data_IF_441952982406
#
_entry.id   IF_441952982406
#
_cell.length_a   1.000
_cell.length_b   1.000
_cell.length_c   1.000
_cell.angle_alpha   90.00
_cell.angle_beta   90.00
_cell.angle_gamma   90.00
#
_symmetry.space_group_name_H-M   'P 1'
#
loop_
_entity.id
_entity.type
_entity.pdbx_description
1 polymer ?
#
# COMPACT_ATOMS: atom_id res chain seq x y z
N UNK A 1 27.58 44.29 26.77
CA UNK A 1 26.66 43.41 26.36
C UNK A 1 25.34 43.51 26.48
N UNK A 2 24.62 43.77 24.99
CA UNK A 2 23.10 44.45 25.43
C UNK A 2 22.29 43.39 25.71
N UNK A 3 21.61 43.62 26.72
CA UNK A 3 20.76 43.04 27.38
C UNK A 3 19.55 42.02 26.54
N UNK A 4 20.01 41.27 26.25
CA UNK A 4 18.56 40.46 25.25
C UNK A 4 17.48 40.28 25.90
N UNK A 5 16.72 41.30 25.32
CA UNK A 5 15.03 41.18 26.22
C UNK A 5 14.70 40.44 25.63
N UNK A 6 13.39 39.72 26.07
CA UNK A 6 12.33 38.46 26.11
C UNK A 6 11.24 39.09 24.84
N UNK A 7 11.00 38.39 23.96
CA UNK A 7 9.98 38.88 23.11
C UNK A 7 8.64 38.96 24.18
N UNK A 8 7.54 39.59 23.98
CA UNK A 8 6.73 39.16 24.85
C UNK A 8 5.23 38.37 23.69
N UNK A 9 6.17 37.78 22.50
CA UNK A 9 5.10 37.01 21.88
C UNK A 9 6.36 35.99 21.61
N UNK A 10 5.57 34.64 21.95
CA UNK A 10 6.15 33.12 21.44
C UNK A 10 6.51 32.82 20.57
N UNK A 11 7.62 32.81 19.57
CA UNK A 11 8.23 32.75 18.15
C UNK A 11 8.31 31.09 17.75
N UNK A 12 7.43 30.62 17.31
CA UNK A 12 8.29 28.93 16.74
C UNK A 12 9.05 28.93 16.05
N UNK A 13 9.32 29.57 15.35
CA UNK A 13 10.47 29.73 14.42
C UNK A 13 11.79 29.77 14.57
N UNK A 14 11.59 31.09 15.75
CA UNK A 14 13.14 31.46 16.41
C UNK A 14 13.44 30.25 16.85
N UNK A 15 12.33 29.43 17.94
CA UNK A 15 12.85 28.64 18.91
C UNK A 15 13.12 26.95 18.54
N UNK A 16 12.73 26.88 17.64
CA UNK A 16 12.65 25.47 16.21
C UNK A 16 13.78 25.61 15.41
N UNK A 17 14.29 26.84 15.13
CA UNK A 17 14.96 26.75 14.10
C UNK A 17 16.96 25.99 14.64
N UNK A 18 17.39 25.40 13.77
CA UNK A 18 18.11 24.42 14.47
C UNK A 18 18.40 23.67 15.38
N UNK A 19 16.81 23.59 15.82
CA UNK A 19 16.83 22.52 16.71
C UNK A 19 17.28 20.62 16.61
N UNK A 20 16.48 20.63 16.12
CA UNK A 20 16.29 19.75 15.33
C UNK A 20 17.75 18.61 15.25
N UNK A 21 18.34 19.92 14.23
CA UNK A 21 19.69 18.99 13.87
C UNK A 21 20.93 18.64 14.77
N UNK A 22 20.49 20.03 16.33
CA UNK A 22 21.40 20.01 17.28
C UNK A 22 21.09 18.78 18.14
N UNK A 23 19.69 18.20 18.41
CA UNK A 23 19.45 16.87 18.88
C UNK A 23 20.00 15.73 17.91
N UNK A 24 19.85 15.49 16.28
CA UNK A 24 20.68 14.26 15.50
C UNK A 24 21.55 14.68 15.68
N UNK A 25 22.62 16.03 15.56
CA UNK A 25 24.16 15.78 15.63
C UNK A 25 24.62 15.05 17.51
N UNK A 26 23.56 15.36 18.28
CA UNK A 26 23.95 14.37 19.77
C UNK A 26 23.25 13.00 19.97
N UNK A 27 22.95 12.55 18.96
CA UNK A 27 22.15 10.91 18.71
C UNK A 27 21.67 10.78 20.04
N UNK A 28 20.53 12.09 19.98
CA UNK A 28 20.31 11.81 21.43
C UNK A 28 18.68 11.19 21.24
N UNK A 29 18.46 10.52 19.92
CA UNK A 29 17.00 9.43 19.65
C UNK A 29 17.54 8.44 19.55
N UNK A 30 18.62 7.93 19.71
CA UNK A 30 19.03 6.57 19.37
C UNK A 30 19.12 5.91 20.86
N UNK A 31 18.52 4.48 20.84
CA UNK A 31 18.67 3.60 22.29
C UNK A 31 19.75 3.73 22.84
N UNK A 32 19.31 3.92 24.26
CA UNK A 32 20.97 4.08 25.15
C UNK A 32 21.64 2.32 25.01
N UNK A 33 21.08 1.56 24.53
CA UNK A 33 22.07 -0.13 24.78
C UNK A 33 21.85 -0.58 26.39
N UNK A 34 21.16 0.40 27.15
CA UNK A 34 21.45 -0.19 28.36
C UNK A 34 20.22 -1.49 28.88
N UNK A 35 21.17 -2.37 29.09
CA UNK A 35 20.65 -3.62 29.16
C UNK A 35 20.45 -3.73 30.64
N UNK A 36 20.28 -3.29 31.49
CA UNK A 36 19.43 -2.68 32.59
C UNK A 36 17.94 -2.00 32.25
N UNK A 37 17.68 -0.87 31.81
CA UNK A 37 16.63 -0.12 30.97
C UNK A 37 15.40 -1.01 30.74
N UNK A 38 14.37 -1.08 30.65
CA UNK A 38 13.50 -1.83 30.18
C UNK A 38 13.27 -1.58 28.51
N UNK A 39 13.17 -2.42 27.89
CA UNK A 39 13.29 -1.56 26.26
C UNK A 39 11.70 -1.45 25.97
N UNK A 40 11.69 -0.65 25.44
CA UNK A 40 10.20 0.33 24.77
C UNK A 40 10.42 0.12 23.46
N UNK A 41 10.10 -0.21 22.16
CA UNK A 41 9.77 0.01 20.77
C UNK A 41 8.38 0.25 20.38
N UNK A 42 8.59 1.33 19.12
CA UNK A 42 7.60 1.53 18.24
C UNK A 42 8.27 1.79 16.91
N UNK A 43 7.61 0.75 15.87
CA UNK A 43 7.53 0.62 14.21
C UNK A 43 6.71 1.49 13.73
N UNK A 44 6.76 3.04 12.97
CA UNK A 44 6.47 3.75 12.31
C UNK A 44 5.72 3.11 11.36
N UNK A 45 4.40 3.21 11.11
CA UNK A 45 3.59 2.81 10.30
C UNK A 45 4.41 3.32 8.43
N UNK A 46 5.34 3.13 8.00
CA UNK A 46 6.01 3.10 6.89
C UNK A 46 5.38 4.15 5.87
N UNK A 47 5.68 5.11 5.66
CA UNK A 47 4.58 6.06 4.69
C UNK A 47 5.19 5.41 2.93
N UNK A 48 3.99 5.77 1.87
CA UNK A 48 4.73 5.17 0.79
C UNK A 48 5.33 6.04 -0.04
N UNK A 49 6.26 6.03 -0.80
CA UNK A 49 7.01 6.88 -1.13
C UNK A 49 6.16 7.36 -2.32
N UNK A 50 5.07 7.76 -2.17
CA UNK A 50 4.44 7.98 -3.50
C UNK A 50 3.78 9.21 -3.64
N UNK A 51 4.06 10.22 -2.47
CA UNK A 51 4.06 11.58 -2.57
C UNK A 51 4.16 12.65 -0.90
N UNK A 52 4.06 13.51 -0.84
CA UNK A 52 4.16 14.38 0.64
C UNK A 52 3.42 13.79 1.21
N UNK A 53 4.21 13.69 2.79
CA UNK A 53 2.94 13.59 3.80
C UNK A 53 1.65 14.66 4.20
N UNK A 54 0.55 14.25 3.83
CA UNK A 54 -0.50 15.05 4.90
C UNK A 54 -0.62 15.25 5.65
N UNK A 55 -1.77 15.71 7.10
CA UNK A 55 -2.11 15.45 7.84
C UNK A 55 -2.51 14.51 8.69
N UNK A 56 -3.01 13.39 7.88
CA UNK A 56 -3.24 12.54 8.39
C UNK A 56 -1.84 11.61 9.02
N UNK A 57 -0.53 11.94 8.58
CA UNK A 57 0.48 11.05 8.44
C UNK A 57 1.11 11.95 10.09
N UNK A 58 0.89 13.32 9.99
CA UNK A 58 1.35 14.47 11.38
C UNK A 58 0.88 13.81 12.55
N UNK A 59 -0.62 13.75 12.40
CA UNK A 59 -1.78 12.97 13.63
C UNK A 59 -1.05 11.82 14.02
N UNK A 60 -0.85 10.75 13.15
CA UNK A 60 -0.62 9.19 13.46
C UNK A 60 0.94 9.54 14.31
N UNK A 61 1.73 10.12 13.24
CA UNK A 61 3.45 10.41 14.24
C UNK A 61 3.30 11.34 15.53
N UNK A 62 2.87 12.37 15.50
CA UNK A 62 2.87 13.07 16.87
C UNK A 62 2.36 12.20 17.88
N UNK A 63 1.58 11.38 17.86
CA UNK A 63 0.94 10.21 18.78
C UNK A 63 2.11 9.45 19.37
N UNK A 64 2.67 8.67 18.22
CA UNK A 64 3.55 7.71 18.87
C UNK A 64 4.70 9.04 19.24
N UNK A 65 5.03 10.04 18.83
CA UNK A 65 5.88 10.92 19.54
C UNK A 65 5.82 11.02 20.63
N UNK A 66 4.89 11.19 21.03
CA UNK A 66 4.43 11.79 22.68
C UNK A 66 5.08 10.14 23.17
N UNK A 67 4.27 9.11 23.10
CA UNK A 67 4.20 7.98 23.86
C UNK A 67 5.95 7.47 23.90
N UNK A 68 6.61 7.72 22.64
CA UNK A 68 8.54 7.45 22.90
C UNK A 68 8.78 8.70 23.88
N UNK A 69 8.52 9.56 23.18
CA UNK A 69 9.06 10.91 24.80
C UNK A 69 8.87 10.50 26.21
N UNK A 70 7.41 10.34 26.41
CA UNK A 70 7.24 10.01 27.82
C UNK A 70 7.59 8.33 28.26
N UNK A 71 8.11 7.47 27.69
CA UNK A 71 8.87 5.99 27.84
C UNK A 71 10.18 6.44 28.12
N UNK A 72 10.91 6.92 27.26
CA UNK A 72 12.09 7.53 27.86
C UNK A 72 12.59 8.63 28.58
N UNK A 73 11.68 8.81 29.00
CA UNK A 73 11.70 9.99 30.46
C UNK A 73 11.38 9.36 31.40
N UNK A 74 10.48 7.58 31.28
CA UNK A 74 10.18 7.40 32.48
C UNK A 74 11.54 6.22 32.44
N UNK A 75 12.90 6.16 31.67
CA UNK A 75 13.87 5.56 31.87
C UNK A 75 13.69 4.39 31.18
N UNK A 76 12.81 4.21 30.68
CA UNK A 76 13.00 2.79 29.58
C UNK A 76 13.83 3.23 28.09
N UNK A 77 14.48 1.81 27.81
CA UNK A 77 15.36 2.26 26.63
C UNK A 77 14.92 2.15 25.39
N UNK A 78 14.53 3.30 24.31
CA UNK A 78 13.74 3.44 23.68
C UNK A 78 13.88 3.30 22.03
N UNK A 79 13.46 2.91 21.56
CA UNK A 79 13.82 2.70 20.02
C UNK A 79 12.07 2.89 19.45
N UNK A 80 12.51 4.10 18.79
CA UNK A 80 11.12 4.19 17.44
C UNK A 80 11.95 4.58 16.20
N UNK A 81 11.77 3.10 15.38
CA UNK A 81 12.21 2.65 14.03
C UNK A 81 11.45 3.06 13.03
N UNK A 82 12.27 4.31 12.48
CA UNK A 82 11.62 4.74 11.55
C UNK A 82 11.82 3.99 9.80
N UNK A 83 11.15 3.80 8.87
CA UNK A 83 11.18 3.24 7.32
C UNK A 83 10.17 3.87 6.73
N UNK A 84 10.38 3.48 5.25
CA UNK A 84 9.24 3.94 4.10
C UNK A 84 9.32 2.60 3.24
N UNK A 85 8.02 2.69 3.08
CA UNK A 85 7.31 1.36 2.09
C UNK A 85 7.38 1.77 0.69
N UNK A 86 7.77 1.06 0.00
CA UNK A 86 8.11 0.66 -1.84
C UNK A 86 6.66 1.33 -2.33
N UNK A 87 5.31 0.60 -1.40
CA UNK A 87 3.85 0.78 -2.25
C UNK A 87 3.82 0.36 -3.37
N UNK A 88 4.75 -0.41 -3.94
CA UNK A 88 4.56 -1.28 -5.55
C UNK A 88 4.02 -0.63 -6.69
N UNK A 89 2.33 -1.53 -6.84
CA UNK A 89 1.54 -0.79 -7.77
C UNK A 89 1.78 0.80 -7.75
N UNK A 90 1.45 1.29 -6.27
CA UNK A 90 0.82 2.53 -6.18
C UNK A 90 2.35 3.87 -6.33
N UNK A 91 3.51 3.26 -6.28
CA UNK A 91 4.50 3.96 -6.97
C UNK A 91 4.78 4.02 -7.88
N UNK A 92 4.67 2.58 -9.05
CA UNK A 92 4.42 2.31 -10.31
C UNK A 92 3.80 3.28 -11.53
N UNK A 93 2.35 3.45 -10.32
CA UNK A 93 1.19 4.41 -10.93
C UNK A 93 2.11 5.69 -10.96
N UNK A 94 2.53 5.75 -10.16
CA UNK A 94 2.64 7.72 -10.25
C UNK A 94 4.00 7.97 -11.03
N UNK A 95 5.36 6.79 -11.23
CA UNK A 95 6.21 7.43 -11.83
C UNK A 95 5.74 7.18 -13.30
N UNK A 96 4.75 6.36 -13.78
CA UNK A 96 4.47 5.98 -14.60
C UNK A 96 3.59 7.25 -15.13
N UNK A 97 2.59 7.91 -14.13
CA UNK A 97 1.71 9.11 -14.65
C UNK A 97 3.15 10.26 -15.17
N UNK A 98 4.18 10.54 -14.01
CA UNK A 98 5.40 11.62 -14.43
C UNK A 98 6.06 10.98 -15.84
N UNK A 99 6.14 9.96 -15.89
CA UNK A 99 6.82 9.97 -17.62
C UNK A 99 5.75 9.86 -18.78
N UNK A 100 4.39 9.82 -18.57
CA UNK A 100 3.38 10.12 -19.56
C UNK A 100 3.42 11.44 -19.65
N UNK A 101 3.66 12.18 -18.66
CA UNK A 101 3.88 13.99 -18.58
C UNK A 101 5.12 14.48 -19.63
N UNK A 102 5.84 13.65 -19.36
CA UNK A 102 7.00 13.77 -20.18
C UNK A 102 7.07 13.44 -21.83
N UNK A 103 5.81 12.69 -21.88
CA UNK A 103 5.65 11.88 -23.69
C UNK A 103 6.21 10.76 -23.49
N UNK A 104 6.50 10.10 -22.73
CA UNK A 104 7.40 9.22 -22.67
C UNK A 104 6.62 7.59 -21.86
N UNK A 105 6.45 6.49 -22.31
CA UNK A 105 6.14 5.20 -22.08
C UNK A 105 6.95 4.96 -21.16
N UNK A 106 6.60 3.52 -19.78
CA UNK A 106 7.68 2.59 -19.53
C UNK A 106 8.22 1.62 -20.51
N UNK A 107 7.35 1.31 -21.82
CA UNK A 107 7.71 0.57 -22.64
C UNK A 107 8.91 1.20 -23.57
N UNK A 108 9.13 2.29 -23.83
CA UNK A 108 10.06 3.05 -24.35
C UNK A 108 11.13 3.02 -23.66
N UNK A 109 11.10 2.84 -22.11
CA UNK A 109 12.36 3.19 -20.94
C UNK A 109 13.24 1.17 -21.37
N UNK A 110 11.98 0.37 -21.23
CA UNK A 110 12.04 -0.61 -20.94
C UNK A 110 12.25 -1.17 -19.23
N UNK A 111 12.72 -2.48 -19.30
CA UNK A 111 12.76 -2.86 -17.66
C UNK A 111 13.74 -2.21 -16.67
N UNK A 112 14.94 -2.04 -16.94
CA UNK A 112 16.21 -1.67 -15.81
C UNK A 112 16.13 -0.11 -16.24
N UNK A 113 15.63 0.84 -16.84
CA UNK A 113 15.85 2.05 -16.99
C UNK A 113 14.59 2.22 -15.84
N UNK A 114 12.94 1.92 -16.20
CA UNK A 114 12.23 2.29 -15.71
C UNK A 114 12.77 1.81 -14.08
N UNK A 115 13.12 0.75 -13.77
CA UNK A 115 13.97 0.77 -12.08
C UNK A 115 14.40 1.73 -11.79
N UNK A 116 15.57 1.79 -12.97
CA UNK A 116 16.23 3.09 -12.30
C UNK A 116 15.59 4.69 -11.59
N UNK A 117 14.54 4.82 -13.00
CA UNK A 117 13.31 5.97 -12.85
C UNK A 117 13.04 5.71 -10.94
N UNK A 118 12.18 4.23 -10.86
CA UNK A 118 11.75 4.31 -9.78
C UNK A 118 12.33 4.47 -8.68
N UNK A 119 13.92 4.16 -8.39
CA UNK A 119 15.08 4.35 -7.29
C UNK A 119 15.18 5.67 -6.97
N UNK A 120 15.49 6.49 -8.13
CA UNK A 120 15.53 8.42 -8.54
C UNK A 120 14.13 8.99 -6.96
N UNK A 121 12.75 8.64 -8.40
CA UNK A 121 12.11 8.52 -7.66
C UNK A 121 11.78 8.16 -6.03
N UNK A 122 11.86 7.33 -5.80
CA UNK A 122 12.51 6.80 -4.26
C UNK A 122 13.08 7.72 -3.22
N UNK A 123 14.43 8.02 -4.04
CA UNK A 123 15.22 9.15 -3.59
C UNK A 123 14.84 10.62 -3.20
N UNK A 124 13.78 11.02 -3.80
CA UNK A 124 13.55 12.58 -3.96
C UNK A 124 11.99 12.46 -2.62
N UNK A 125 11.72 11.44 -3.43
CA UNK A 125 10.26 11.59 -1.85
C UNK A 125 10.98 10.99 -0.60
N UNK A 126 11.69 9.86 -0.57
CA UNK A 126 12.21 9.65 0.81
C UNK A 126 13.33 11.27 1.32
N UNK A 127 13.33 11.80 0.85
CA UNK A 127 14.53 13.29 1.00
C UNK A 127 13.08 14.34 1.83
N UNK A 128 11.94 14.16 0.79
CA UNK A 128 10.72 15.03 1.23
C UNK A 128 10.13 14.76 2.55
N UNK A 129 10.02 13.01 2.84
CA UNK A 129 9.25 12.52 4.49
C UNK A 129 10.46 12.55 5.39
N UNK A 130 11.93 12.83 4.80
CA UNK A 130 12.61 13.07 6.18
C UNK A 130 12.60 14.54 6.54
N UNK A 131 12.26 15.23 5.59
CA UNK A 131 12.20 16.75 5.76
C UNK A 131 11.00 17.42 6.46
N UNK A 132 9.80 16.79 6.42
CA UNK A 132 8.62 17.14 7.04
C UNK A 132 8.48 16.10 8.47
N UNK A 133 9.06 14.57 8.71
CA UNK A 133 9.26 13.84 10.01
C UNK A 133 10.23 15.38 10.76
N UNK A 134 11.11 15.99 10.11
CA UNK A 134 12.21 16.76 11.19
C UNK A 134 11.94 18.24 11.25
N UNK A 135 10.80 18.19 10.33
CA UNK A 135 9.66 19.62 10.50
C UNK A 135 8.96 19.48 11.72
N UNK A 136 8.74 18.10 11.68
CA UNK A 136 7.93 17.99 13.02
C UNK A 136 8.28 17.61 14.11
N UNK A 137 9.96 17.74 14.47
CA UNK A 137 10.50 17.48 15.55
C UNK A 137 10.45 15.84 16.00
N UNK A 138 10.58 14.98 15.17
CA UNK A 138 9.83 13.49 15.67
C UNK A 138 11.58 12.81 15.95
N UNK A 139 11.41 11.92 17.08
CA UNK A 139 12.31 11.48 17.76
C UNK A 139 13.24 10.11 17.42
N UNK A 140 13.11 10.01 15.96
CA UNK A 140 13.10 8.87 15.04
C UNK A 140 14.79 8.72 15.42
N UNK A 141 14.92 7.38 15.43
CA UNK A 141 16.37 6.81 15.42
C UNK A 141 16.73 6.21 13.70
N UNK A 142 16.91 7.31 12.90
CA UNK A 142 17.82 7.61 11.89
C UNK A 142 18.81 6.20 11.20
N UNK A 143 19.67 6.32 12.33
CA UNK A 143 20.48 5.09 12.28
C UNK A 143 20.02 3.56 11.48
N UNK A 144 18.78 3.70 12.03
CA UNK A 144 18.32 2.23 11.94
C UNK A 144 17.06 1.87 10.51
N UNK A 145 17.13 3.47 9.58
CA UNK A 145 15.88 3.11 9.15
C UNK A 145 15.83 2.12 8.41
N UNK A 146 14.57 2.02 7.78
CA UNK A 146 14.61 0.74 6.77
C UNK A 146 13.80 1.27 5.74
N UNK A 147 13.90 0.60 4.58
CA UNK A 147 12.77 0.57 3.19
C UNK A 147 12.69 -0.66 3.27
N UNK A 148 11.36 -0.74 2.45
CA UNK A 148 10.59 -2.54 2.13
C UNK A 148 11.64 -3.13 0.99
N UNK A 149 12.30 -2.34 0.44
CA UNK A 149 13.28 -3.47 -1.00
C UNK A 149 14.66 -2.97 -0.30
N UNK A 150 15.26 -2.68 0.74
CA UNK A 150 16.52 -3.16 1.13
C UNK A 150 16.89 -4.33 1.34
N UNK A 151 17.83 -4.69 1.69
CA UNK A 151 18.81 -6.21 1.16
C UNK A 151 18.25 -6.80 2.47
N UNK A 152 17.75 -5.87 3.61
CA UNK A 152 17.83 -7.05 5.18
C UNK A 152 16.15 -7.65 5.02
N UNK A 153 15.59 -6.42 4.85
CA UNK A 153 13.69 -6.30 4.79
C UNK A 153 14.16 -7.46 3.07
N UNK A 154 14.64 -7.27 2.35
CA UNK A 154 13.96 -8.24 1.10
C UNK A 154 14.83 -9.78 1.32
N UNK A 155 15.50 -9.75 2.28
CA UNK A 155 15.76 -11.19 3.01
C UNK A 155 14.89 -11.81 3.76
N UNK A 156 14.29 -11.01 4.26
CA UNK A 156 13.10 -11.01 5.49
C UNK A 156 11.96 -12.12 4.68
N UNK A 157 11.85 -11.10 3.82
CA UNK A 157 10.33 -11.79 3.00
C UNK A 157 10.44 -12.91 2.15
N UNK A 158 11.75 -13.20 1.78
CA UNK A 158 12.36 -14.58 0.47
C UNK A 158 12.16 -15.01 2.29
N UNK A 159 12.13 -14.85 3.26
CA UNK A 159 13.06 -16.10 4.47
C UNK A 159 11.75 -16.44 4.53
N UNK A 160 10.47 -15.34 5.14
CA UNK A 160 8.81 -16.20 5.52
C UNK A 160 8.40 -16.63 4.36
N UNK A 161 8.59 -16.23 2.56
CA UNK A 161 8.21 -16.94 1.55
C UNK A 161 8.23 -18.41 1.42
N UNK A 162 10.03 -18.78 1.93
CA UNK A 162 10.33 -19.95 1.44
C UNK A 162 9.64 -20.85 2.61
N UNK A 163 9.49 -20.54 4.09
CA UNK A 163 8.87 -20.99 5.14
C UNK A 163 7.34 -21.53 4.91
N UNK A 164 7.12 -20.52 4.70
CA UNK A 164 5.51 -21.16 4.16
C UNK A 164 4.95 -21.81 3.07
N UNK A 165 6.30 -21.66 1.86
CA UNK A 165 6.11 -22.74 1.10
C UNK A 165 6.54 -23.87 1.66
N UNK A 166 8.04 -24.17 2.52
CA UNK A 166 8.14 -25.51 2.86
C UNK A 166 6.82 -26.10 3.81
N UNK A 167 6.21 -25.43 4.46
CA UNK A 167 4.46 -25.06 5.45
C UNK A 167 3.58 -25.62 4.71
N UNK A 168 3.78 -25.67 3.05
CA UNK A 168 2.69 -26.06 1.88
C UNK A 168 1.43 -24.88 2.72
N UNK A 169 1.85 -23.71 2.84
CA UNK A 169 1.04 -22.60 3.22
C UNK A 169 1.18 -21.54 1.80
N UNK A 170 1.81 -21.48 1.14
CA UNK A 170 1.96 -21.30 -0.18
C UNK A 170 1.99 -22.35 -1.07
N UNK A 171 0.74 -22.29 -2.15
CA UNK A 171 0.69 -22.83 -3.78
C UNK A 171 0.89 -22.06 -4.80
N UNK A 172 0.73 -23.01 -6.29
CA UNK A 172 0.45 -22.24 -7.55
C UNK A 172 -0.80 -23.00 -7.90
N UNK A 173 -1.54 -22.59 -8.07
CA UNK A 173 -2.95 -22.98 -8.53
C UNK A 173 -3.47 -22.27 -9.45
N UNK A 174 -4.72 -22.55 -10.78
CA UNK A 174 -5.30 -22.16 -11.34
C UNK A 174 -7.09 -21.81 -10.52
N UNK A 175 -6.86 -19.79 -10.15
CA UNK A 175 -8.63 -20.00 -9.76
C UNK A 175 -8.80 -18.66 -10.21
N UNK A 176 -10.29 -18.08 -10.05
CA UNK A 176 -10.46 -16.78 -10.39
C UNK A 176 -10.01 -15.78 -9.80
N UNK A 177 -9.06 -14.83 -10.28
CA UNK A 177 -8.61 -13.85 -9.90
C UNK A 177 -9.82 -12.39 -10.15
N UNK A 178 -9.20 -11.39 -9.38
CA UNK A 178 -9.45 -9.50 -9.55
C UNK A 178 -8.59 -9.43 -10.70
N UNK A 179 -8.57 -9.14 -11.88
CA UNK A 179 -7.70 -8.42 -12.77
C UNK A 179 -7.96 -7.06 -13.19
N UNK A 180 -7.00 -6.63 -13.19
CA UNK A 180 -7.07 -5.36 -13.64
C UNK A 180 -6.11 -5.25 -14.95
N UNK A 181 -7.47 -4.91 -15.85
CA UNK A 181 -6.89 -4.20 -17.40
C UNK A 181 -6.11 -3.46 -17.80
N UNK A 182 -5.86 -2.31 -16.86
CA UNK A 182 -4.93 -1.15 -17.17
C UNK A 182 -3.38 -1.35 -16.68
N UNK A 183 -3.35 -1.69 -15.09
CA UNK A 183 -1.50 -1.87 -14.68
C UNK A 183 -1.98 -3.72 -15.37
N UNK A 184 -2.51 -4.16 -15.65
CA UNK A 184 -2.01 -5.78 -16.30
C UNK A 184 -1.80 -6.36 -15.09
N UNK A 185 -2.16 -6.85 -14.20
CA UNK A 185 -1.91 -7.22 -12.74
C UNK A 185 -2.84 -8.08 -12.07
N UNK A 186 -3.14 -9.22 -11.13
CA UNK A 186 -4.37 -9.44 -10.28
C UNK A 186 -4.18 -8.48 -9.15
N UNK A 187 -5.40 -8.32 -8.69
CA UNK A 187 -5.70 -7.68 -6.92
C UNK A 187 -5.88 -8.64 -6.26
N UNK A 188 -5.74 -8.04 -4.83
CA UNK A 188 -6.41 -8.73 -3.80
C UNK A 188 -7.74 -8.26 -3.48
N UNK A 189 -8.45 -9.61 -2.91
CA UNK A 189 -9.92 -8.86 -2.51
C UNK A 189 -10.29 -7.16 -1.82
N UNK A 190 -9.27 -7.38 -1.16
CA UNK A 190 -8.80 -6.12 -0.12
C UNK A 190 -8.73 -4.74 -1.19
N UNK A 191 -7.99 -4.97 -2.26
CA UNK A 191 -7.25 -4.39 -3.13
C UNK A 191 -8.83 -3.23 -3.83
N UNK A 192 -10.17 -4.06 -3.70
CA UNK A 192 -11.00 -4.09 -5.04
C UNK A 192 -12.08 -2.94 -4.35
N UNK A 193 -12.15 -1.87 -4.71
CA UNK A 193 -13.60 -0.84 -4.33
C UNK A 193 -15.03 -1.21 -5.31
N UNK A 194 -15.60 -2.05 -4.21
CA UNK A 194 -17.01 -2.07 -4.79
C UNK A 194 -17.60 -0.53 -5.06
N UNK A 195 -18.55 -0.33 -6.55
CA UNK A 195 -19.36 1.19 -6.38
C UNK A 195 -20.64 0.53 -6.60
N UNK A 196 -21.27 1.27 -6.79
CA UNK A 196 -22.60 1.27 -7.67
C UNK A 196 -22.52 1.82 -9.44
N UNK A 197 -22.81 1.29 -10.15
CA UNK A 197 -22.76 2.30 -11.53
C UNK A 197 -24.04 1.36 -12.36
N UNK A 198 -24.45 2.91 -12.64
CA UNK A 198 -26.06 2.53 -14.12
C UNK A 198 -25.38 1.39 -14.87
N UNK A 199 -26.20 0.89 -15.26
CA UNK A 199 -26.24 -0.55 -16.15
C UNK A 199 -27.52 -0.94 -16.59
N UNK A 200 -27.25 -1.78 -17.76
CA UNK A 200 -28.59 -2.37 -18.09
C UNK A 200 -28.42 -3.93 -17.44
N UNK A 201 -30.04 -4.02 -18.05
CA UNK A 201 -30.12 -5.43 -17.15
C UNK A 201 -30.70 -6.29 -18.52
N UNK A 202 -30.27 -7.12 -19.29
CA UNK A 202 -30.39 -7.73 -20.54
C UNK A 202 -31.45 -9.27 -20.08
N UNK A 203 -31.91 -9.46 -20.91
CA UNK A 203 -32.83 -10.49 -21.33
C UNK A 203 -32.45 -11.12 -22.15
N UNK A 204 -31.93 -12.34 -22.76
CA UNK A 204 -31.62 -13.03 -24.21
C UNK A 204 -32.37 -14.61 -23.92
N UNK A 205 -32.71 -15.26 -24.76
CA UNK A 205 -32.98 -16.30 -24.92
C UNK A 205 -32.30 -17.31 -26.06
N UNK A 206 -31.41 -18.61 -25.17
CA UNK A 206 -31.01 -19.35 -25.46
C UNK A 206 -32.19 -20.16 -26.36
N UNK A 207 -32.28 -21.46 -27.47
CA UNK A 207 -32.58 -21.94 -28.18
C UNK A 207 -32.44 -23.40 -27.25
N UNK A 208 -33.44 -24.46 -27.25
CA UNK A 208 -33.26 -25.92 -26.63
C UNK A 208 -32.05 -26.74 -27.99
N UNK A 209 -31.32 -27.71 -27.63
CA UNK A 209 -30.94 -27.80 -28.99
C UNK A 209 -31.53 -29.19 -29.45
N UNK A 210 -32.74 -29.54 -28.91
CA UNK A 210 -33.55 -30.68 -29.48
C UNK A 210 -34.80 -29.23 -30.42
N UNK A 211 -34.69 -28.36 -30.34
CA UNK A 211 -35.44 -27.37 -31.67
C UNK A 211 -36.70 -27.27 -30.96
N UNK A 212 -36.75 -27.23 -29.77
CA UNK A 212 -38.32 -27.12 -29.39
C UNK A 212 -38.57 -26.28 -27.84
N UNK A 213 -38.33 -25.03 -28.55
CA UNK A 213 -38.07 -23.95 -27.38
C UNK A 213 -36.94 -22.99 -27.32
N UNK A 214 -37.59 -22.29 -26.01
CA UNK A 214 -36.61 -21.54 -25.76
C UNK A 214 -36.08 -21.19 -24.40
N UNK A 215 -34.73 -21.01 -23.34
CA UNK A 215 -34.99 -20.64 -21.99
C UNK A 215 -34.28 -18.89 -22.29
N UNK A 216 -35.30 -18.36 -21.24
CA UNK A 216 -35.04 -17.31 -20.99
C UNK A 216 -33.97 -16.84 -20.18
N UNK A 217 -32.40 -16.27 -19.72
CA UNK A 217 -31.91 -15.83 -18.97
C UNK A 217 -31.93 -14.33 -18.90
N UNK A 218 -31.68 -13.89 -17.77
CA UNK A 218 -31.29 -12.18 -17.21
C UNK A 218 -29.70 -11.89 -16.74
N UNK A 219 -28.80 -11.16 -17.45
CA UNK A 219 -27.61 -10.81 -17.46
C UNK A 219 -27.18 -9.35 -17.54
N UNK A 220 -26.54 -8.72 -16.44
CA UNK A 220 -25.79 -7.59 -16.91
C UNK A 220 -25.01 -7.39 -17.94
N UNK A 221 -23.94 -8.93 -17.99
CA UNK A 221 -22.69 -9.10 -18.73
C UNK A 221 -23.42 -9.81 -19.81
N UNK A 222 -23.96 -9.82 -21.23
CA UNK A 222 -24.02 -9.98 -22.03
C UNK A 222 -22.67 -10.35 -22.96
N UNK A 223 -21.76 -9.56 -22.96
CA UNK A 223 -20.98 -9.68 -23.40
C UNK A 223 -19.68 -11.17 -22.89
N UNK A 224 -20.41 -11.69 -21.59
CA UNK A 224 -19.99 -13.07 -21.52
C UNK A 224 -20.62 -14.65 -22.00
N UNK A 225 -21.69 -14.02 -22.63
CA UNK A 225 -22.66 -15.11 -23.55
C UNK A 225 -21.42 -16.42 -23.57
N UNK A 226 -20.73 -15.73 -24.50
CA UNK A 226 -19.87 -16.79 -25.61
C UNK A 226 -18.68 -17.49 -24.43
N UNK A 227 -18.80 -17.17 -23.51
CA UNK A 227 -17.87 -17.93 -22.67
C UNK A 227 -19.10 -18.93 -21.67
N UNK A 228 -20.10 -18.91 -21.73
CA UNK A 228 -21.26 -19.33 -21.31
C UNK A 228 -21.33 -21.35 -20.95
N UNK A 229 -21.35 -21.96 -20.29
CA UNK A 229 -20.57 -23.97 -20.12
C UNK A 229 -22.03 -23.87 -19.68
N UNK A 230 -22.84 -23.96 -19.50
CA UNK A 230 -24.23 -24.04 -18.81
C UNK A 230 -25.05 -22.61 -18.38
N UNK A 231 -26.52 -23.69 -17.95
CA UNK A 231 -27.61 -22.51 -17.61
C UNK A 231 -28.01 -23.04 -16.28
N UNK A 232 -27.69 -22.18 -15.28
CA UNK A 232 -27.92 -22.78 -13.85
C UNK A 232 -29.89 -22.48 -13.68
N UNK A 233 -30.49 -23.64 -13.27
CA UNK A 233 -31.60 -23.53 -12.40
C UNK A 233 -31.77 -23.57 -11.13
N UNK A 234 -33.05 -23.11 -10.30
CA UNK A 234 -32.95 -23.88 -8.91
C UNK A 234 -33.96 -24.93 -9.06
N UNK A 235 -33.37 -25.72 -8.19
CA UNK A 235 -33.99 -27.53 -8.34
C UNK A 235 -35.44 -27.54 -7.97
N UNK A 236 -36.68 -26.58 -7.33
CA UNK A 236 -37.37 -26.44 -6.75
C UNK A 236 -37.98 -25.36 -7.60
N UNK A 237 -37.49 -24.78 -8.84
CA UNK A 237 -38.40 -23.81 -9.64
C UNK A 237 -39.33 -24.81 -10.67
N UNK A 238 -40.22 -25.24 -10.31
CA UNK A 238 -41.58 -26.06 -10.94
C UNK A 238 -41.49 -25.39 -12.47
N UNK A 239 -40.80 -23.60 -12.53
CA UNK A 239 -41.30 -23.47 -14.04
C UNK A 239 -39.96 -24.00 -15.04
N UNK A 240 -39.06 -24.85 -14.59
CA UNK A 240 -37.85 -24.80 -15.22
C UNK A 240 -37.60 -26.39 -14.98
N UNK A 241 -38.62 -27.41 -14.23
CA UNK A 241 -38.42 -28.64 -14.06
C UNK A 241 -38.02 -29.28 -15.55
N UNK A 242 -38.55 -29.55 -16.20
CA UNK A 242 -38.69 -30.16 -17.54
C UNK A 242 -37.41 -30.04 -18.62
N UNK A 243 -37.00 -28.69 -18.29
CA UNK A 243 -35.33 -28.19 -18.87
C UNK A 243 -34.02 -28.66 -17.96
N UNK A 244 -34.18 -29.60 -16.69
CA UNK A 244 -33.22 -29.91 -16.07
C UNK A 244 -32.81 -30.79 -17.08
N UNK A 245 -31.52 -30.92 -17.40
CA UNK A 245 -30.33 -32.07 -17.81
C UNK A 245 -30.59 -31.87 -20.04
N UNK A 246 -31.55 -30.45 -20.08
CA UNK A 246 -31.11 -30.23 -21.67
C UNK A 246 -30.13 -29.25 -22.11
N UNK A 247 -29.92 -29.50 -23.07
CA UNK A 247 -28.17 -28.84 -23.82
C UNK A 247 -29.47 -27.54 -24.55
N UNK A 248 -28.72 -26.91 -24.59
CA UNK A 248 -29.32 -25.37 -25.13
C UNK A 248 -28.00 -25.04 -26.35
N UNK A 249 -28.37 -23.72 -27.17
CA UNK A 249 -27.31 -23.66 -28.26
C UNK A 249 -27.38 -21.90 -28.26
#
# INVERSE_FOLDING_TARGET
MTKKELSTKYQPQEVEAGRYEAWLEKDLFKPSGNKEAKPYSIVIPPPNVTGKLHLGHAWDTALQDIIIRQKRMQGYDTLWLPGMDHAGIATQAKVEEKLREQGISRYDLGREKFVEEVWSWKEEYAGHIREQWAKLGLSLDYSRERFTLDDGLSEAVRKVFVTLYEKELIYRGEYIINWDPQAKTALSDIEVIHKDIEGAFYHMSYPLADGYGVVKIATTRPETMLGDTAVAVHPEDERYKDLIGKMVV
#
